data_IF_052971823589
#
_entry.id   IF_052971823589
#
_cell.length_a   1.000
_cell.length_b   1.000
_cell.length_c   1.000
_cell.angle_alpha   90.00
_cell.angle_beta   90.00
_cell.angle_gamma   90.00
#
_symmetry.space_group_name_H-M   'P 1'
#
loop_
_entity.id
_entity.type
_entity.pdbx_description
1 polymer ?
#
# COMPACT_ATOMS: atom_id res chain seq x y z
N UNK A 1 7.84 -15.16 -12.18
CA UNK A 1 7.14 -13.70 -11.32
C UNK A 1 6.94 -13.87 -10.01
N UNK A 2 6.91 -12.41 -9.59
CA UNK A 2 6.17 -12.22 -8.02
C UNK A 2 4.93 -11.57 -8.06
N UNK A 3 4.23 -12.40 -7.02
CA UNK A 3 2.87 -11.95 -6.94
C UNK A 3 3.16 -11.17 -5.28
N UNK A 4 2.19 -9.54 -5.19
CA UNK A 4 2.58 -9.12 -3.99
C UNK A 4 1.19 -8.09 -3.44
N UNK A 5 0.69 -7.52 -2.39
CA UNK A 5 -0.07 -7.29 -2.23
C UNK A 5 0.38 -5.85 -1.92
N UNK A 6 -0.13 -4.89 -1.84
CA UNK A 6 -0.13 -3.43 -1.87
C UNK A 6 -0.96 -2.71 -0.95
N UNK A 7 -0.59 -2.12 0.07
CA UNK A 7 -1.73 -1.03 1.01
C UNK A 7 -1.68 -0.02 0.69
N UNK A 8 -2.56 0.46 0.21
CA UNK A 8 -2.74 2.41 -0.52
C UNK A 8 -3.28 2.94 0.74
N UNK A 9 -2.63 3.68 0.98
CA UNK A 9 -3.56 5.01 1.68
C UNK A 9 -3.37 6.28 1.39
N UNK A 10 -4.16 7.30 1.86
CA UNK A 10 -4.28 8.78 2.12
C UNK A 10 -5.30 9.30 2.70
N UNK A 11 -4.76 10.08 3.57
CA UNK A 11 -5.59 11.39 3.57
C UNK A 11 -5.82 13.02 3.46
N UNK A 12 -4.89 13.00 2.31
CA UNK A 12 -5.07 14.58 1.69
C UNK A 12 -5.68 14.34 0.39
N UNK A 13 -6.14 14.78 0.12
CA UNK A 13 -7.14 14.54 -1.11
C UNK A 13 -7.18 13.54 -1.44
N UNK A 14 -7.66 12.23 -0.71
CA UNK A 14 -7.18 10.63 -0.71
C UNK A 14 -8.27 10.00 -2.52
N UNK A 15 -9.09 10.99 -2.90
CA UNK A 15 -9.49 10.07 -3.67
C UNK A 15 -8.78 10.37 -5.12
N UNK A 16 -8.21 11.87 -4.87
CA UNK A 16 -6.91 12.11 -6.35
C UNK A 16 -5.87 11.21 -6.09
N UNK A 17 -5.06 11.42 -5.20
CA UNK A 17 -4.20 10.28 -4.76
C UNK A 17 -4.24 9.12 -5.08
N UNK A 18 -5.26 8.47 -4.62
CA UNK A 18 -5.53 6.81 -5.01
C UNK A 18 -5.74 6.53 -6.26
N UNK A 19 -6.20 7.43 -6.73
CA UNK A 19 -6.54 7.45 -8.32
C UNK A 19 -5.00 7.66 -9.47
N UNK A 20 -4.20 8.39 -8.70
CA UNK A 20 -3.09 8.68 -9.52
C UNK A 20 -2.07 7.79 -8.91
N UNK A 21 -2.44 6.99 -8.28
CA UNK A 21 -1.21 6.03 -7.57
C UNK A 21 -1.61 4.86 -8.96
N UNK A 22 -2.86 4.59 -8.58
CA UNK A 22 -3.38 3.72 -9.97
C UNK A 22 -2.77 3.64 -10.91
N UNK A 23 -2.85 4.99 -11.81
CA UNK A 23 -2.25 5.24 -13.16
C UNK A 23 -1.34 5.16 -13.14
N UNK A 24 0.01 5.31 -12.08
CA UNK A 24 1.11 5.44 -12.09
C UNK A 24 1.15 4.01 -12.14
N UNK A 25 0.92 2.83 -11.44
CA UNK A 25 1.56 1.72 -11.62
C UNK A 25 0.85 1.22 -12.76
N UNK A 26 -0.42 1.36 -13.21
CA UNK A 26 -0.76 0.95 -14.33
C UNK A 26 0.00 1.15 -15.96
N UNK A 27 0.75 2.64 -15.48
CA UNK A 27 1.56 2.81 -16.77
C UNK A 27 3.29 2.60 -16.48
N UNK A 28 3.45 2.23 -15.12
CA UNK A 28 4.90 1.49 -14.86
C UNK A 28 4.89 -0.19 -15.62
N UNK A 29 5.68 -0.04 -16.37
CA UNK A 29 5.74 -1.25 -17.28
C UNK A 29 5.87 -2.92 -17.10
N UNK A 30 6.86 -2.38 -15.80
CA UNK A 30 7.22 -4.18 -14.86
C UNK A 30 6.39 -4.08 -13.57
N UNK A 31 5.01 -3.80 -13.52
CA UNK A 31 3.89 -3.84 -12.28
C UNK A 31 2.33 -3.82 -13.46
N UNK A 32 2.22 -5.09 -12.97
CA UNK A 32 0.42 -5.31 -13.43
C UNK A 32 -0.34 -5.43 -11.98
N UNK A 33 -1.12 -4.76 -12.74
CA UNK A 33 -2.00 -4.97 -11.23
C UNK A 33 -3.29 -6.20 -11.66
N UNK A 34 -3.72 -6.94 -10.66
CA UNK A 34 -4.37 -8.44 -10.93
C UNK A 34 -5.39 -7.98 -10.58
N UNK A 35 -6.04 -7.22 -9.09
CA UNK A 35 -6.98 -7.45 -8.95
C UNK A 35 -6.79 -6.06 -7.71
N UNK A 36 -7.84 -5.92 -7.32
CA UNK A 36 -8.36 -4.50 -6.44
C UNK A 36 -9.54 -4.64 -5.57
N UNK A 37 -9.28 -4.14 -3.91
CA UNK A 37 -10.33 -4.65 -3.32
C UNK A 37 -11.40 -3.08 -3.29
N UNK A 38 -12.36 -2.92 -2.70
CA UNK A 38 -12.98 -2.05 -2.42
C UNK A 38 -12.00 -0.70 -1.45
N UNK A 39 -12.38 0.29 -1.64
CA UNK A 39 -12.46 1.44 -0.50
C UNK A 39 -13.16 1.03 0.50
N UNK A 40 -11.80 1.38 1.34
CA UNK A 40 -12.57 1.77 2.80
C UNK A 40 -12.00 2.95 4.05
N UNK A 41 -12.77 3.55 4.22
CA UNK A 41 -12.35 5.06 4.99
C UNK A 41 -11.97 4.43 6.39
N UNK A 42 -11.14 4.94 6.74
CA UNK A 42 -10.72 4.65 8.55
C UNK A 42 -10.61 5.99 9.11
N UNK A 43 -10.83 6.01 10.59
CA UNK A 43 -10.08 7.44 11.16
C UNK A 43 -8.46 7.66 11.13
N UNK A 44 -8.48 8.91 11.66
CA UNK A 44 -7.13 9.29 11.80
C UNK A 44 -6.68 9.14 13.41
N UNK A 45 -5.85 8.19 13.57
CA UNK A 45 -5.26 8.04 14.88
C UNK A 45 -4.25 8.54 15.53
N UNK A 46 -4.42 9.54 16.37
CA UNK A 46 -3.38 10.33 16.82
C UNK A 46 -2.76 11.36 16.45
N UNK A 47 -3.56 11.43 15.59
CA UNK A 47 -3.34 13.16 15.11
C UNK A 47 -4.64 13.65 14.41
N UNK A 48 -4.68 15.46 14.06
CA UNK A 48 -5.90 15.71 13.65
C UNK A 48 -5.45 15.31 12.34
N UNK A 49 -6.42 15.32 11.47
CA UNK A 49 -6.54 14.98 10.02
C UNK A 49 -7.97 14.46 9.34
N UNK A 50 -7.51 14.49 8.20
CA UNK A 50 -9.15 14.22 7.51
C UNK A 50 -8.52 12.39 7.58
N UNK A 51 -9.81 11.59 7.24
CA UNK A 51 -10.06 10.13 7.50
C UNK A 51 -8.85 9.39 6.37
N UNK A 52 -8.61 8.60 6.75
CA UNK A 52 -7.67 8.03 5.35
C UNK A 52 -8.66 7.10 4.48
N UNK A 53 -8.09 6.56 3.24
CA UNK A 53 -9.11 5.77 2.37
C UNK A 53 -8.00 5.07 2.23
N UNK A 54 -8.64 3.77 2.08
CA UNK A 54 -7.63 2.43 2.36
C UNK A 54 -7.85 1.98 1.17
N UNK A 55 -7.13 1.19 0.00
CA UNK A 55 -7.61 0.12 -0.76
C UNK A 55 -5.94 -0.65 -0.72
N UNK A 56 -6.38 -2.19 -0.95
CA UNK A 56 -5.60 -3.32 -1.34
C UNK A 56 -5.30 -3.74 -2.67
N UNK A 57 -4.49 -3.64 -3.81
CA UNK A 57 -4.06 -4.22 -4.82
C UNK A 57 -3.16 -5.49 -5.02
N UNK A 58 -3.52 -6.63 -5.46
CA UNK A 58 -2.92 -7.84 -5.60
C UNK A 58 -2.32 -7.00 -7.09
N UNK A 59 -0.83 -7.18 -7.19
CA UNK A 59 0.31 -6.86 -8.53
C UNK A 59 1.16 -7.83 -8.70
N UNK A 60 1.68 -8.01 -10.02
CA UNK A 60 2.85 -9.40 -10.23
C UNK A 60 3.91 -8.21 -10.49
N UNK A 61 5.01 -8.66 -10.81
CA UNK A 61 6.25 -8.12 -11.04
C UNK A 61 7.64 -9.38 -10.96
N UNK A 62 8.44 -9.42 -12.22
CA UNK A 62 9.48 -10.01 -12.51
C UNK A 62 10.82 -9.30 -11.46
N UNK A 63 10.33 -8.17 -10.71
CA UNK A 63 11.58 -7.16 -10.37
C UNK A 63 11.27 -7.83 -8.76
N UNK A 64 12.68 -7.83 -7.88
CA UNK A 64 12.65 -8.25 -6.79
C UNK A 64 12.18 -7.69 -6.04
N UNK A 65 12.07 -8.14 -4.37
CA UNK A 65 11.75 -6.89 -3.52
C UNK A 65 12.05 -5.54 -3.30
N UNK A 66 13.77 -5.40 -3.35
CA UNK A 66 14.15 -4.38 -3.17
C UNK A 66 14.08 -3.33 -4.11
N UNK A 67 14.14 -3.70 -5.28
CA UNK A 67 13.41 -2.88 -6.64
C UNK A 67 12.40 -2.54 -6.72
N UNK A 68 11.27 -3.15 -6.07
CA UNK A 68 9.58 -2.67 -6.02
C UNK A 68 9.18 -1.86 -4.45
N UNK A 69 10.20 -2.74 -3.46
CA UNK A 69 9.91 -1.38 -2.35
C UNK A 69 10.68 0.09 -3.17
N UNK A 70 11.55 0.11 -3.45
CA UNK A 70 12.00 1.44 -4.22
C UNK A 70 10.93 2.13 -5.31
N UNK A 71 10.69 1.45 -6.14
CA UNK A 71 9.49 1.85 -6.98
C UNK A 71 8.36 2.64 -6.72
N UNK A 72 7.77 1.65 -5.30
CA UNK A 72 6.82 2.55 -4.26
C UNK A 72 6.85 3.71 -3.93
N UNK A 73 8.34 3.15 -3.48
CA UNK A 73 8.61 4.45 -2.96
C UNK A 73 8.77 6.00 -3.19
N UNK A 74 9.64 5.56 -4.57
CA UNK A 74 9.51 6.62 -5.78
C UNK A 74 8.19 7.27 -6.22
N UNK A 75 6.86 6.31 -5.94
CA UNK A 75 5.63 7.11 -6.61
C UNK A 75 5.73 7.57 -5.15
N UNK A 76 5.41 7.46 -4.08
CA UNK A 76 4.67 8.10 -2.99
C UNK A 76 5.68 9.32 -3.14
N UNK A 77 7.05 9.24 -3.36
CA UNK A 77 7.73 10.76 -3.36
C UNK A 77 7.38 11.59 -4.09
N UNK A 78 7.00 11.19 -5.86
CA UNK A 78 6.41 12.04 -6.55
C UNK A 78 4.63 12.79 -6.17
N UNK A 79 4.30 12.21 -5.22
CA UNK A 79 2.87 12.81 -4.93
C UNK A 79 3.03 13.34 -3.59
N UNK A 80 4.29 14.04 -3.46
CA UNK A 80 4.39 15.24 -2.33
C UNK A 80 4.42 14.62 -0.97
N UNK A 81 4.33 12.99 -0.65
CA UNK A 81 5.26 12.55 0.79
C UNK A 81 5.64 13.31 1.53
N UNK A 82 5.38 13.70 2.73
CA UNK A 82 6.20 14.32 3.77
C UNK A 82 6.26 13.41 4.94
N UNK A 83 7.39 13.62 5.06
CA UNK A 83 8.20 12.83 6.15
C UNK A 83 8.78 13.73 7.33
N UNK A 84 7.96 13.85 8.60
CA UNK A 84 8.66 14.69 9.71
C UNK A 84 8.68 13.74 10.81
N UNK A 85 10.54 13.66 10.65
CA UNK A 85 11.22 12.91 11.90
C UNK A 85 10.65 13.28 13.31
N UNK A 86 10.20 14.92 13.48
CA UNK A 86 9.54 14.70 15.14
C UNK A 86 7.98 14.77 15.13
N UNK A 87 7.69 13.95 13.88
CA UNK A 87 6.20 13.87 14.06
C UNK A 87 5.36 12.77 13.35
N UNK A 88 5.66 11.61 13.78
CA UNK A 88 4.97 11.09 12.82
C UNK A 88 3.97 10.38 12.43
N UNK A 89 2.52 11.01 13.32
CA UNK A 89 1.29 11.16 12.92
C UNK A 89 0.59 12.57 12.07
N UNK A 90 1.71 12.63 11.29
CA UNK A 90 1.69 13.66 10.16
C UNK A 90 0.37 13.21 9.26
N UNK A 91 -0.31 14.12 8.48
CA UNK A 91 -1.19 13.85 7.40
C UNK A 91 -0.44 13.24 6.26
N UNK A 92 -1.07 11.93 5.52
CA UNK A 92 -0.20 11.83 4.28
C UNK A 92 -0.55 12.03 3.10
N UNK A 93 0.18 12.32 1.95
CA UNK A 93 -0.97 12.39 0.56
C UNK A 93 -0.54 11.34 -0.03
N UNK A 94 -0.04 10.13 0.35
CA UNK A 94 0.16 8.59 -0.39
C UNK A 94 0.99 7.53 0.33
N UNK A 95 0.54 7.03 0.78
CA UNK A 95 1.46 5.99 1.40
C UNK A 95 1.11 4.51 0.71
N UNK A 96 1.96 4.05 0.21
CA UNK A 96 2.14 2.59 -0.33
C UNK A 96 3.01 1.68 0.59
N UNK A 97 2.40 0.45 0.83
CA UNK A 97 3.10 -0.64 1.83
C UNK A 97 2.94 -1.67 1.17
N UNK A 98 3.91 -2.40 0.98
CA UNK A 98 4.26 -4.09 0.62
C UNK A 98 3.48 -5.04 1.47
N UNK A 99 2.34 -5.19 1.47
CA UNK A 99 2.23 -6.50 3.05
C UNK A 99 2.29 -7.54 2.80
N UNK A 100 2.26 -8.27 1.67
CA UNK A 100 2.60 -9.53 1.33
C UNK A 100 3.55 -9.80 0.11
N UNK A 101 4.19 -10.86 0.31
CA UNK A 101 5.22 -10.75 -1.46
C UNK A 101 4.99 -12.34 -1.24
N UNK A 102 5.33 -12.58 -2.48
CA UNK A 102 5.37 -13.90 -3.18
C UNK A 102 5.34 -15.25 -1.84
N UNK A 103 4.20 -15.00 -1.27
CA UNK A 103 3.69 -16.30 -0.59
C UNK A 103 4.89 -16.45 0.58
N UNK A 104 5.99 -15.92 1.06
CA UNK A 104 7.06 -15.44 1.81
C UNK A 104 6.05 -16.08 2.96
N UNK A 105 6.91 -16.41 4.29
CA UNK A 105 6.55 -16.45 5.48
C UNK A 105 8.24 -16.25 6.21
N UNK A 106 8.41 -14.97 6.64
CA UNK A 106 9.69 -14.31 7.59
C UNK A 106 9.94 -13.46 7.26
N UNK A 107 10.98 -13.02 7.27
CA UNK A 107 11.84 -11.70 7.19
C UNK A 107 12.61 -11.63 5.34
N UNK A 108 12.10 -10.35 4.58
CA UNK A 108 12.92 -10.24 3.80
C UNK A 108 13.39 -8.69 3.46
N UNK A 109 14.66 -8.15 3.65
CA UNK A 109 15.12 -7.46 3.64
C UNK A 109 14.86 -6.09 5.34
N UNK A 110 14.61 -7.07 6.22
CA UNK A 110 14.30 -6.45 7.37
C UNK A 110 12.95 -6.13 7.57
N UNK A 111 11.66 -6.64 6.41
CA UNK A 111 10.55 -6.75 6.57
C UNK A 111 9.81 -7.86 6.88
N UNK A 112 8.81 -8.32 7.56
CA UNK A 112 8.18 -9.23 8.08
C UNK A 112 7.13 -9.53 6.82
N UNK A 113 7.09 -10.43 6.37
CA UNK A 113 5.92 -11.23 5.24
C UNK A 113 5.61 -12.61 6.05
N UNK A 114 4.19 -12.56 5.63
CA UNK A 114 3.19 -11.61 5.73
C UNK A 114 3.43 -10.45 6.47
N UNK A 115 2.44 -9.07 6.66
CA UNK A 115 2.81 -7.87 7.32
C UNK A 115 2.12 -8.04 8.55
N UNK A 116 2.31 -7.76 9.55
CA UNK A 116 1.96 -8.84 10.88
C UNK A 116 0.50 -7.44 11.21
N UNK A 117 0.45 -5.86 10.59
CA UNK A 117 -0.65 -5.45 10.53
C UNK A 117 -1.66 -6.10 9.93
N UNK A 118 -1.72 -7.03 8.95
CA UNK A 118 -2.94 -7.48 8.44
C UNK A 118 -4.20 -8.56 9.59
N UNK A 119 -2.79 -9.15 10.42
CA UNK A 119 -3.99 -9.70 11.64
C UNK A 119 -4.09 -8.38 12.72
N UNK A 120 -3.35 -7.43 12.72
CA UNK A 120 -3.70 -6.47 14.16
C UNK A 120 -5.11 -5.48 13.70
N UNK A 121 -5.17 -5.27 12.57
CA UNK A 121 -6.11 -3.88 11.94
C UNK A 121 -7.38 -4.68 11.04
N UNK A 122 -8.43 -4.58 11.25
CA UNK A 122 -9.55 -6.02 10.61
C UNK A 122 -9.84 -4.93 9.74
N UNK A 123 -9.46 -3.66 9.31
CA UNK A 123 -9.87 -3.32 7.68
C UNK A 123 -8.42 -3.77 6.82
N UNK A 124 -7.13 -4.02 7.12
CA UNK A 124 -6.33 -4.41 6.40
C UNK A 124 -6.68 -6.00 6.10
N UNK A 125 -7.07 -6.38 6.96
CA UNK A 125 -7.33 -8.05 7.17
C UNK A 125 -8.48 -8.36 5.86
N UNK A 126 -9.74 -7.35 6.03
CA UNK A 126 -10.86 -7.29 5.38
C UNK A 126 -10.49 -7.37 3.97
N UNK A 127 -9.96 -5.98 3.61
CA UNK A 127 -9.40 -5.83 2.22
C UNK A 127 -8.06 -6.91 1.39
N UNK A 128 -7.45 -7.17 2.25
CA UNK A 128 -6.61 -8.27 1.96
C UNK A 128 -7.21 -9.10 1.30
N UNK A 129 -8.26 -10.03 2.25
CA UNK A 129 -8.75 -10.90 1.89
C UNK A 129 -9.98 -11.08 0.43
N UNK A 130 -10.23 -10.06 0.44
CA UNK A 130 -11.31 -9.67 -0.99
C UNK A 130 -10.28 -9.72 -1.96
N UNK A 131 -8.79 -9.56 -2.64
CA UNK A 131 -7.96 -9.45 -3.19
C UNK A 131 -7.33 -11.08 -3.16
N UNK A 132 -7.37 -11.72 -1.89
CA UNK A 132 -6.63 -13.05 -1.86
C UNK A 132 -7.88 -14.22 -2.28
N UNK A 133 -9.07 -14.01 -1.97
CA UNK A 133 -9.87 -15.18 -2.14
C UNK A 133 -10.88 -14.72 -3.04
N UNK A 134 -10.49 -14.69 -3.92
CA UNK A 134 -11.42 -14.42 -5.30
C UNK A 134 -11.75 -15.77 -6.21
N UNK A 135 -12.75 -16.22 -6.30
CA UNK A 135 -13.20 -16.64 -7.04
C UNK A 135 -13.31 -16.16 -8.29
#
# INVERSE_FOLDING_TARGET
MNEFYILLGSNIEPDKNLSNAKKELNEFSKITILKESSIKKTEAHGFQGDDFLNQVMLCKTDMNFTDTLKTLKDIENKFGRIRDPNNKFISRTLDLDIIDWSNIEGEIDGYSMPDPDINKHDFIKELYLETKNDT
#
